data_IF_545097718956
#
_entry.id   IF_545097718956
#
_cell.length_a   1.000
_cell.length_b   1.000
_cell.length_c   1.000
_cell.angle_alpha   90.00
_cell.angle_beta   90.00
_cell.angle_gamma   90.00
#
_symmetry.space_group_name_H-M   'P 1'
#
loop_
_entity.id
_entity.type
_entity.pdbx_description
1 polymer ?
#
# COMPACT_ATOMS: atom_id res chain seq x y z
N UNK A 1 -6.13 11.22 1.38
CA UNK A 1 -5.37 12.42 1.48
C UNK A 1 -5.21 13.26 2.22
N UNK A 2 -3.67 14.07 2.76
CA UNK A 2 -4.48 15.55 3.24
C UNK A 2 -5.29 15.97 2.40
N UNK A 3 -6.31 16.84 3.10
CA UNK A 3 -7.15 17.88 2.07
C UNK A 3 -6.17 18.25 1.31
N UNK A 4 -6.17 18.39 0.13
CA UNK A 4 -5.33 18.86 -1.29
C UNK A 4 -6.05 20.12 -1.71
N UNK A 5 -6.70 20.90 -1.30
CA UNK A 5 -7.14 22.08 -1.17
C UNK A 5 -6.38 22.85 -0.27
N UNK A 6 -5.31 22.46 0.47
CA UNK A 6 -4.31 23.05 1.45
C UNK A 6 -3.09 23.07 0.84
N UNK A 7 -3.34 22.53 -0.42
CA UNK A 7 -1.69 22.12 -1.26
C UNK A 7 -1.38 23.75 -1.95
N UNK A 8 -0.57 24.16 -2.34
CA UNK A 8 -0.27 25.38 -3.39
C UNK A 8 -0.09 25.28 -4.68
N UNK A 9 -1.20 24.86 -5.27
CA UNK A 9 -1.81 24.82 -7.04
C UNK A 9 -1.02 25.87 -7.49
N UNK A 10 -0.63 27.29 -7.18
CA UNK A 10 -0.49 28.26 -7.66
C UNK A 10 0.70 28.37 -8.39
N UNK A 11 1.78 28.23 -7.44
CA UNK A 11 3.13 28.27 -7.67
C UNK A 11 3.82 27.18 -8.59
N UNK A 12 3.56 27.66 -10.19
CA UNK A 12 4.02 26.90 -11.15
C UNK A 12 5.39 25.93 -11.19
N UNK A 13 6.86 26.69 -10.66
CA UNK A 13 7.65 25.69 -10.19
C UNK A 13 8.46 26.32 -8.85
N UNK A 14 9.16 25.07 -7.87
CA UNK A 14 10.32 25.98 -6.55
C UNK A 14 11.19 25.12 -7.02
N UNK A 15 12.38 25.13 -6.60
CA UNK A 15 13.45 24.54 -6.58
C UNK A 15 13.70 24.66 -5.17
N UNK A 16 13.68 23.15 -4.50
CA UNK A 16 13.29 22.96 -2.87
C UNK A 16 14.84 23.21 -2.64
N UNK A 17 15.65 21.94 -2.93
CA UNK A 17 17.24 22.28 -3.09
C UNK A 17 17.76 21.39 -3.45
N UNK A 18 18.87 21.57 -3.78
CA UNK A 18 20.05 20.77 -4.82
C UNK A 18 21.03 19.59 -3.71
N UNK A 19 20.34 18.75 -4.38
CA UNK A 19 20.67 17.68 -4.17
C UNK A 19 21.85 16.80 -4.53
N UNK A 20 22.62 17.15 -4.80
CA UNK A 20 23.93 17.25 -5.81
C UNK A 20 25.15 17.70 -4.65
N UNK A 21 24.84 18.58 -4.25
CA UNK A 21 25.64 19.12 -2.74
C UNK A 21 25.66 18.56 -1.37
N UNK A 22 24.24 17.48 -1.23
CA UNK A 22 24.38 16.68 -0.36
C UNK A 22 25.37 15.29 -0.71
N UNK A 23 25.63 15.00 -1.48
CA UNK A 23 26.74 14.16 -1.66
C UNK A 23 27.94 14.18 -2.46
N UNK A 24 28.07 15.99 -2.18
CA UNK A 24 29.48 16.33 -2.03
C UNK A 24 30.18 16.57 -0.41
N UNK A 25 29.27 16.92 0.56
CA UNK A 25 28.90 17.19 1.70
C UNK A 25 28.78 15.61 2.71
N UNK A 26 28.60 15.29 2.64
CA UNK A 26 28.10 13.47 3.21
C UNK A 26 28.83 12.59 2.72
N UNK A 27 29.30 11.56 3.72
CA UNK A 27 30.41 10.31 2.96
C UNK A 27 29.22 9.27 2.36
N UNK A 28 27.86 9.24 3.03
CA UNK A 28 26.88 8.06 2.66
C UNK A 28 25.73 9.25 2.40
N UNK A 29 24.89 9.50 1.34
CA UNK A 29 23.13 9.68 1.07
C UNK A 29 22.56 8.57 0.32
N UNK A 30 21.81 8.01 1.04
CA UNK A 30 20.83 7.40 0.79
C UNK A 30 19.69 7.83 -0.32
N UNK A 31 18.83 6.95 -0.71
CA UNK A 31 17.89 6.91 -1.45
C UNK A 31 16.67 8.15 -1.07
N UNK A 32 16.72 9.05 -1.84
CA UNK A 32 15.44 10.08 -1.49
C UNK A 32 14.14 9.63 -1.46
N UNK A 33 13.22 10.64 -0.52
CA UNK A 33 11.90 10.66 -0.16
C UNK A 33 11.46 11.93 0.06
N UNK A 34 10.04 11.60 -0.30
CA UNK A 34 9.39 13.46 -0.95
C UNK A 34 7.95 12.90 -0.17
N UNK A 35 7.89 14.09 0.93
CA UNK A 35 6.24 14.60 0.96
C UNK A 35 5.61 14.74 -0.31
N UNK A 36 4.24 13.95 0.43
CA UNK A 36 2.77 14.05 -0.46
C UNK A 36 2.66 15.66 -1.55
N UNK A 37 2.93 16.89 -0.82
CA UNK A 37 2.66 18.06 -1.50
C UNK A 37 4.14 18.37 -1.77
N UNK A 38 5.53 17.65 -2.10
CA UNK A 38 6.84 17.88 -2.52
C UNK A 38 7.32 19.18 -2.26
N UNK A 39 6.77 19.74 -0.93
CA UNK A 39 7.80 20.73 -0.49
C UNK A 39 8.64 20.45 0.56
N UNK A 40 8.87 19.23 1.06
CA UNK A 40 10.03 18.56 1.28
C UNK A 40 10.68 17.41 1.16
N UNK A 41 11.82 17.05 0.51
CA UNK A 41 12.89 15.98 0.22
C UNK A 41 13.63 15.49 1.16
N UNK A 42 13.75 14.55 1.67
CA UNK A 42 14.53 13.72 2.79
C UNK A 42 16.00 12.37 2.30
N UNK A 43 16.75 12.49 2.29
CA UNK A 43 17.45 11.44 2.38
C UNK A 43 18.22 10.91 3.92
N UNK A 44 18.46 9.82 4.13
CA UNK A 44 18.95 9.33 5.19
C UNK A 44 21.02 9.42 4.64
N UNK A 45 21.72 10.42 5.85
CA UNK A 45 23.07 10.89 5.73
C UNK A 45 23.64 10.38 6.65
N UNK A 46 24.97 9.90 6.44
CA UNK A 46 26.22 9.78 7.34
C UNK A 46 26.84 11.03 7.90
N UNK A 47 26.87 11.49 8.98
CA UNK A 47 27.83 12.84 9.69
C UNK A 47 29.33 12.20 9.96
N UNK A 48 29.89 12.62 10.21
CA UNK A 48 31.22 12.82 10.50
C UNK A 48 31.94 12.00 11.39
N UNK A 49 30.84 12.59 12.41
CA UNK A 49 30.76 10.43 13.65
C UNK A 49 30.76 9.58 13.38
N UNK A 50 30.42 9.37 12.12
CA UNK A 50 30.18 8.25 11.66
C UNK A 50 28.77 7.34 12.47
N UNK A 51 27.97 8.78 12.72
CA UNK A 51 26.78 8.16 12.98
C UNK A 51 24.86 8.65 11.56
N UNK A 52 24.18 7.96 12.04
CA UNK A 52 22.95 8.44 10.55
C UNK A 52 22.06 9.34 11.60
N UNK A 53 21.26 10.41 10.21
CA UNK A 53 20.60 11.28 10.75
C UNK A 53 19.69 11.41 9.29
N UNK A 54 18.46 12.31 9.12
CA UNK A 54 17.62 12.68 8.49
C UNK A 54 18.48 13.91 7.81
N UNK A 55 18.67 14.16 6.48
CA UNK A 55 18.79 14.96 6.02
C UNK A 55 17.48 15.69 5.17
N UNK A 56 16.75 16.79 5.58
CA UNK A 56 15.43 17.34 5.09
C UNK A 56 15.64 18.58 4.33
N UNK A 57 15.19 19.06 3.21
CA UNK A 57 15.62 20.20 2.26
C UNK A 57 17.03 20.77 2.94
N UNK A 58 18.00 20.19 2.92
CA UNK A 58 19.08 20.44 3.18
C UNK A 58 19.96 20.61 4.96
N UNK A 59 18.86 20.86 5.39
CA UNK A 59 19.17 20.66 6.94
C UNK A 59 19.20 19.63 7.58
N UNK A 60 20.10 19.35 8.75
CA UNK A 60 20.04 18.05 9.58
C UNK A 60 18.94 18.42 10.68
N UNK A 61 18.21 16.62 11.05
CA UNK A 61 17.62 16.40 11.82
C UNK A 61 18.93 16.95 13.38
N UNK A 62 18.23 17.42 14.23
CA UNK A 62 19.29 17.62 15.89
C UNK A 62 20.23 16.20 15.98
N UNK A 63 19.06 15.45 16.35
CA UNK A 63 19.38 13.97 16.85
C UNK A 63 20.12 13.13 15.69
N UNK A 64 20.84 12.37 16.26
CA UNK A 64 21.93 11.09 15.41
C UNK A 64 21.95 10.17 15.84
N UNK A 65 21.77 9.01 15.15
CA UNK A 65 21.51 7.74 15.28
C UNK A 65 22.68 6.35 14.72
N UNK A 66 22.80 5.66 15.65
CA UNK A 66 23.78 4.35 15.31
C UNK A 66 23.08 3.85 14.30
N UNK A 67 21.98 3.99 14.03
CA UNK A 67 21.18 3.41 12.87
C UNK A 67 20.19 3.61 12.33
N UNK A 68 19.79 4.44 10.83
CA UNK A 68 18.64 4.80 10.44
C UNK A 68 17.91 4.29 9.17
N UNK A 69 16.68 3.69 9.54
CA UNK A 69 16.42 2.84 8.05
C UNK A 69 14.66 3.22 7.76
N UNK A 70 14.57 2.97 6.55
CA UNK A 70 13.08 3.42 5.95
C UNK A 70 11.73 4.63 6.49
N UNK A 71 12.38 5.67 6.24
CA UNK A 71 12.48 6.73 6.03
C UNK A 71 11.17 6.84 5.12
N UNK A 72 9.89 7.65 5.95
CA UNK A 72 8.95 8.03 5.36
C UNK A 72 7.47 8.95 5.58
N UNK A 73 7.25 9.86 4.61
CA UNK A 73 6.73 11.12 5.14
C UNK A 73 4.99 10.59 5.41
N UNK A 74 4.67 10.35 6.38
CA UNK A 74 3.35 10.54 6.61
C UNK A 74 2.18 11.48 5.75
N UNK A 75 0.83 11.20 5.29
CA UNK A 75 0.11 12.04 4.94
C UNK A 75 -0.29 13.61 5.35
N UNK A 76 0.50 13.96 6.56
CA UNK A 76 0.21 15.16 7.41
C UNK A 76 1.86 15.45 6.95
N UNK A 77 2.63 15.50 6.15
CA UNK A 77 3.97 15.84 6.11
C UNK A 77 5.23 15.72 7.14
N UNK A 78 4.87 15.43 8.16
CA UNK A 78 5.83 14.76 8.86
C UNK A 78 6.40 13.14 8.60
N UNK A 79 7.83 13.57 8.60
CA UNK A 79 8.89 12.51 8.39
C UNK A 79 8.68 11.34 9.34
N UNK A 80 8.97 10.29 9.17
CA UNK A 80 9.03 8.95 9.71
C UNK A 80 10.28 8.28 9.90
N UNK A 81 11.15 7.46 10.16
CA UNK A 81 11.88 6.71 10.17
C UNK A 81 12.56 5.26 11.31
N UNK A 82 12.84 4.22 11.53
CA UNK A 82 13.37 3.44 12.25
C UNK A 82 14.26 3.71 12.73
N UNK A 83 14.80 4.10 14.22
CA UNK A 83 16.11 4.55 14.69
C UNK A 83 16.28 3.82 15.45
N UNK A 84 17.70 3.58 16.00
CA UNK A 84 18.37 2.73 16.57
C UNK A 84 19.54 3.27 17.71
N UNK A 85 19.44 3.20 19.10
CA UNK A 85 20.53 3.59 19.47
C UNK A 85 20.71 2.38 20.84
N UNK A 86 21.92 2.01 21.19
CA UNK A 86 22.20 1.02 22.18
C UNK A 86 21.56 -0.17 22.01
N UNK A 87 21.50 -0.57 20.84
CA UNK A 87 20.92 -1.85 20.18
C UNK A 87 19.81 -1.90 20.63
N UNK A 88 18.87 -1.18 20.81
CA UNK A 88 17.44 -1.00 20.91
C UNK A 88 16.81 -0.23 19.39
N UNK A 89 15.53 -0.36 19.11
CA UNK A 89 15.14 0.05 18.30
C UNK A 89 13.63 0.73 18.86
N UNK A 90 13.56 2.46 17.81
CA UNK A 90 12.02 3.24 17.72
C UNK A 90 12.13 3.86 16.70
N UNK A 91 10.89 4.34 16.79
CA UNK A 91 10.81 5.60 15.52
C UNK A 91 10.99 7.21 15.70
N UNK A 92 11.74 7.64 15.14
CA UNK A 92 11.57 9.03 15.19
C UNK A 92 10.98 9.77 14.31
N UNK A 93 10.19 10.62 14.85
CA UNK A 93 9.34 11.49 13.86
C UNK A 93 9.56 13.50 14.21
N UNK A 94 9.68 13.59 13.11
CA UNK A 94 10.94 14.94 12.55
C UNK A 94 11.92 14.78 13.59
N UNK A 95 12.63 14.12 13.40
CA UNK A 95 14.13 14.41 14.07
C UNK A 95 13.71 13.63 15.70
N UNK A 96 12.96 13.24 16.17
CA UNK A 96 12.49 12.94 17.80
C UNK A 96 11.93 11.99 17.69
N UNK A 97 12.83 11.02 18.63
CA UNK A 97 12.09 9.51 18.99
C UNK A 97 11.57 9.47 19.88
N UNK A 98 10.48 8.47 19.85
CA UNK A 98 9.28 7.75 20.84
C UNK A 98 10.43 7.43 22.14
N UNK A 99 9.56 7.65 22.98
CA UNK A 99 10.08 7.52 24.40
C UNK A 99 10.16 5.60 24.34
N UNK A 100 9.39 5.22 24.26
CA UNK A 100 9.20 3.50 24.24
C UNK A 100 10.48 3.04 23.19
N UNK A 101 10.95 2.00 23.82
CA UNK A 101 12.14 1.43 22.79
C UNK A 101 11.79 0.14 22.68
N UNK A 102 12.12 -0.54 21.78
CA UNK A 102 11.71 -1.99 21.28
C UNK A 102 12.63 -2.96 20.99
N UNK A 103 12.90 -4.34 20.86
CA UNK A 103 13.89 -5.05 20.21
C UNK A 103 14.05 -4.70 18.87
N UNK A 104 12.98 -4.73 18.37
CA UNK A 104 12.58 -4.65 16.80
C UNK A 104 11.56 -3.84 16.69
N UNK A 105 11.50 -2.73 15.35
CA UNK A 105 9.98 -2.13 14.67
C UNK A 105 10.36 -1.94 13.34
N UNK A 106 8.77 -2.33 12.67
CA UNK A 106 8.85 -2.44 11.16
C UNK A 106 7.02 -2.57 10.94
N UNK A 107 7.32 -2.21 9.71
CA UNK A 107 6.22 -2.33 8.74
C UNK A 107 4.96 -0.84 9.10
N UNK A 108 5.70 0.63 9.07
CA UNK A 108 5.11 1.49 9.27
C UNK A 108 3.98 1.99 8.16
N UNK A 109 2.87 1.99 9.07
CA UNK A 109 1.70 2.49 8.62
C UNK A 109 0.68 3.96 8.99
N UNK A 110 0.16 4.34 8.44
CA UNK A 110 -0.22 5.75 8.85
C UNK A 110 -1.42 6.11 8.38
N UNK A 111 -2.51 6.69 9.46
CA UNK A 111 -4.21 7.18 9.66
C UNK A 111 -3.87 7.96 8.15
N UNK A 112 -5.27 8.23 7.55
CA UNK A 112 -6.14 8.68 6.26
C UNK A 112 -5.35 10.20 6.73
N UNK A 113 -5.29 11.25 7.78
CA UNK A 113 -5.00 12.25 8.64
C UNK A 113 -3.54 12.18 8.72
N UNK A 114 -2.85 11.05 8.79
CA UNK A 114 -1.00 11.05 9.46
C UNK A 114 -1.15 11.09 10.88
N UNK A 115 -2.46 11.33 11.50
CA UNK A 115 -2.26 11.84 12.73
C UNK A 115 -1.75 10.23 13.67
N UNK A 116 -2.09 9.71 13.03
CA UNK A 116 -2.07 7.84 13.93
C UNK A 116 -0.62 7.10 12.72
N UNK A 117 0.11 7.07 13.53
CA UNK A 117 1.68 6.11 13.11
C UNK A 117 1.57 4.67 13.58
N UNK A 118 1.09 4.15 12.79
CA UNK A 118 1.45 2.28 13.59
C UNK A 118 2.71 1.53 13.12
N UNK A 119 3.12 0.91 14.18
CA UNK A 119 4.19 0.39 14.01
C UNK A 119 4.00 -1.06 14.31
N UNK A 120 4.59 -2.86 13.92
CA UNK A 120 4.88 -3.23 14.32
C UNK A 120 5.83 -3.62 15.34
N UNK A 121 6.01 -3.88 16.56
CA UNK A 121 6.58 -4.10 17.39
C UNK A 121 7.19 -5.26 18.06
N UNK A 122 8.18 -5.65 18.27
CA UNK A 122 8.82 -7.31 18.92
C UNK A 122 9.62 -6.02 20.36
N UNK A 123 9.53 -7.07 21.52
CA UNK A 123 10.17 -6.90 22.73
C UNK A 123 10.18 -8.24 23.68
N UNK A 124 10.94 -8.41 24.33
CA UNK A 124 11.71 -9.90 24.75
C UNK A 124 10.36 -10.82 24.31
N UNK A 125 10.77 -11.08 23.12
CA UNK A 125 10.12 -12.17 22.19
C UNK A 125 8.82 -12.38 21.61
N UNK A 126 7.58 -11.38 22.30
CA UNK A 126 6.83 -11.11 22.04
C UNK A 126 6.51 -9.87 21.34
N UNK A 127 5.39 -10.03 20.20
CA UNK A 127 5.13 -9.25 19.49
C UNK A 127 4.17 -8.29 19.97
N UNK A 128 3.40 -7.28 18.97
CA UNK A 128 2.78 -6.22 19.29
C UNK A 128 2.31 -5.26 18.31
N UNK A 129 1.58 -4.44 18.47
CA UNK A 129 1.27 -2.68 17.23
C UNK A 129 1.84 -1.77 18.03
N UNK A 130 2.16 -0.91 18.07
CA UNK A 130 2.91 0.33 18.94
C UNK A 130 1.70 1.36 18.25
N UNK A 131 0.88 2.27 18.51
CA UNK A 131 0.52 3.66 18.25
C UNK A 131 0.99 5.02 18.62
N UNK A 132 1.54 5.30 18.13
CA UNK A 132 2.00 6.90 18.38
C UNK A 132 3.36 6.41 19.71
N UNK A 133 3.98 5.55 19.51
CA UNK A 133 4.84 4.96 20.63
C UNK A 133 4.33 4.31 21.30
N UNK A 134 3.20 4.15 21.45
CA UNK A 134 2.60 3.38 22.84
C UNK A 134 2.17 1.82 22.38
N UNK A 135 3.05 1.02 22.96
CA UNK A 135 2.58 -0.36 22.45
C UNK A 135 1.04 -1.10 22.88
N UNK A 136 0.14 -1.71 22.41
CA UNK A 136 -0.89 -2.41 22.74
C UNK A 136 -0.30 -3.18 24.48
N UNK A 137 -1.10 -2.97 25.80
CA UNK A 137 -1.16 -3.50 26.73
C UNK A 137 -1.03 -5.00 26.66
N UNK A 138 -1.80 -5.60 25.40
CA UNK A 138 -1.39 -6.75 25.46
C UNK A 138 -0.25 -7.07 24.30
N UNK A 139 0.62 -8.05 24.58
CA UNK A 139 1.73 -8.95 23.09
C UNK A 139 1.25 -10.47 22.76
N UNK A 140 1.80 -10.79 21.52
CA UNK A 140 1.63 -11.96 21.28
C UNK A 140 2.81 -13.17 20.63
N UNK A 141 2.26 -14.04 21.30
CA UNK A 141 3.69 -15.14 20.46
C UNK A 141 4.28 -14.48 18.94
N UNK A 142 3.10 -14.63 18.07
CA UNK A 142 3.59 -13.35 16.89
C UNK A 142 1.96 -12.76 16.48
N UNK A 143 2.66 -11.49 15.97
CA UNK A 143 1.98 -11.14 15.00
C UNK A 143 2.85 -10.66 13.70
N UNK A 144 1.87 -11.17 12.55
CA UNK A 144 2.00 -11.30 11.14
C UNK A 144 1.92 -10.25 10.79
N UNK A 145 0.69 -9.35 10.47
CA UNK A 145 0.30 -8.29 9.99
C UNK A 145 -0.62 -7.52 10.29
N UNK A 146 -1.06 -6.54 10.43
CA UNK A 146 -1.99 -5.73 10.87
C UNK A 146 -2.79 -4.61 9.50
N UNK A 147 -3.97 -4.32 9.95
CA UNK A 147 -4.36 -3.05 9.18
C UNK A 147 -4.97 -2.02 10.18
N UNK A 148 -4.83 -0.74 9.68
CA UNK A 148 -5.71 0.38 10.27
C UNK A 148 -7.20 0.44 9.84
N UNK A 149 -7.84 0.76 10.45
CA UNK A 149 -9.57 1.04 9.89
C UNK A 149 -9.39 2.12 9.01
N UNK A 150 -10.61 2.78 8.37
CA UNK A 150 -10.37 3.74 7.13
C UNK A 150 -10.42 5.26 8.39
N UNK A 151 -11.07 5.18 9.26
CA UNK A 151 -10.72 6.46 9.73
C UNK A 151 -9.95 6.53 11.18
N UNK A 152 -8.69 5.82 10.45
CA UNK A 152 -7.92 5.36 11.29
C UNK A 152 -7.53 4.66 13.08
N UNK A 153 -8.79 4.98 13.76
CA UNK A 153 -8.94 4.55 15.21
C UNK A 153 -8.88 3.45 15.65
N UNK A 154 -8.89 2.63 14.84
CA UNK A 154 -8.90 1.02 14.94
C UNK A 154 -7.51 0.72 14.08
N UNK A 155 -7.44 -0.56 15.06
CA UNK A 155 -6.07 -1.32 14.18
C UNK A 155 -6.54 -3.19 14.56
N UNK A 156 -6.31 -3.73 13.32
CA UNK A 156 -6.66 -5.04 13.43
C UNK A 156 -5.38 -6.19 13.01
N UNK A 157 -5.08 -7.11 13.80
CA UNK A 157 -3.99 -7.94 13.59
C UNK A 157 -3.73 -9.19 13.56
N UNK A 158 -3.17 -9.88 12.67
CA UNK A 158 -3.07 -11.68 13.02
C UNK A 158 -2.16 -11.74 14.37
N UNK A 159 -3.09 -12.54 15.37
CA UNK A 159 -2.57 -12.69 16.62
C UNK A 159 -2.24 -14.50 16.94
N UNK A 160 -0.97 -14.83 17.02
CA UNK A 160 -0.67 -16.31 17.54
C UNK A 160 -0.95 -16.01 19.31
N UNK A 161 -1.57 -16.80 19.48
CA UNK A 161 -2.47 -16.97 21.07
C UNK A 161 -1.53 -17.89 21.67
N UNK A 162 -0.77 -19.15 21.49
CA UNK A 162 -0.17 -19.87 22.09
C UNK A 162 1.23 -20.01 21.74
N UNK A 163 2.32 -20.40 22.30
CA UNK A 163 3.55 -20.66 21.89
C UNK A 163 3.66 -22.10 21.30
N UNK A 164 3.93 -22.85 20.67
CA UNK A 164 4.25 -24.15 19.82
C UNK A 164 6.07 -24.49 20.55
N UNK A 165 5.93 -25.64 20.30
CA UNK A 165 7.28 -26.63 20.87
C UNK A 165 7.30 -26.80 18.97
N UNK A 166 8.80 -26.82 18.99
CA UNK A 166 9.48 -27.10 17.71
C UNK A 166 8.49 -28.56 17.20
N UNK A 167 8.01 -28.47 16.01
CA UNK A 167 7.16 -29.69 14.81
C UNK A 167 6.04 -30.48 15.90
N UNK A 168 5.43 -29.61 16.88
CA UNK A 168 4.27 -29.20 17.26
C UNK A 168 3.07 -29.15 16.39
N UNK A 169 3.11 -30.15 15.31
CA UNK A 169 2.33 -30.12 14.61
C UNK A 169 0.71 -30.52 14.88
N UNK A 170 0.34 -31.37 16.12
CA UNK A 170 -0.91 -31.43 16.71
C UNK A 170 -1.40 -30.03 17.83
N UNK A 171 -0.23 -29.28 18.45
CA UNK A 171 -1.07 -28.56 19.15
C UNK A 171 -1.66 -27.22 18.30
N UNK A 172 -0.71 -27.20 16.37
CA UNK A 172 -0.92 -25.87 15.89
C UNK A 172 -2.01 -26.49 14.78
N UNK A 173 -2.44 -27.84 15.14
CA UNK A 173 -4.02 -28.35 14.86
C UNK A 173 -5.06 -27.78 15.33
N UNK A 174 -5.13 -27.77 16.98
CA UNK A 174 -5.51 -27.48 17.97
C UNK A 174 -6.69 -25.90 17.47
N UNK A 175 -5.66 -25.23 16.84
CA UNK A 175 -5.79 -23.62 16.25
C UNK A 175 -5.00 -22.37 17.50
N UNK A 176 -4.20 -22.11 16.76
CA UNK A 176 -3.41 -21.48 17.61
C UNK A 176 -3.42 -19.50 17.60
N UNK A 177 -4.48 -19.20 16.12
CA UNK A 177 -4.14 -18.35 15.54
C UNK A 177 -5.70 -17.36 15.59
N UNK A 178 -5.45 -15.66 15.80
CA UNK A 178 -7.40 -15.52 15.76
C UNK A 178 -6.83 -13.91 15.67
N UNK A 179 -7.85 -13.24 15.14
CA UNK A 179 -7.45 -11.81 15.04
C UNK A 179 -7.44 -10.70 16.49
N UNK A 180 -6.84 -10.13 16.64
CA UNK A 180 -6.69 -8.91 17.76
C UNK A 180 -7.16 -7.98 17.12
N UNK A 181 -8.30 -6.81 18.02
CA UNK A 181 -8.75 -5.57 17.78
C UNK A 181 -8.43 -4.27 18.76
N UNK A 182 -7.50 -3.47 18.17
CA UNK A 182 -7.07 -2.99 19.40
C UNK A 182 -6.33 -3.89 20.33
N UNK A 183 -5.56 -4.46 20.56
CA UNK A 183 -5.08 -5.59 21.62
C UNK A 183 -5.96 -6.78 21.78
N UNK A 184 -7.37 -6.66 21.78
CA UNK A 184 -8.20 -7.18 21.82
C UNK A 184 -9.01 -8.62 21.45
N UNK A 185 -8.47 -9.93 21.46
CA UNK A 185 -8.81 -11.02 20.63
C UNK A 185 -10.08 -11.09 20.71
N UNK A 186 -10.68 -11.52 19.30
CA UNK A 186 -11.53 -12.45 18.96
C UNK A 186 -11.59 -13.38 19.72
N UNK A 187 -13.24 -13.97 20.47
CA UNK A 187 -13.14 -15.53 20.97
C UNK A 187 -12.92 -16.98 20.42
N UNK A 188 -12.76 -16.88 19.27
CA UNK A 188 -12.69 -17.73 18.15
C UNK A 188 -11.12 -18.04 17.80
N UNK A 189 -10.62 -19.47 18.13
CA UNK A 189 -9.17 -19.59 17.30
C UNK A 189 -9.48 -20.61 16.12
N UNK A 190 -8.61 -20.45 15.46
CA UNK A 190 -8.51 -20.89 13.52
C UNK A 190 -6.91 -21.67 13.39
N UNK A 191 -6.96 -22.04 12.85
CA UNK A 191 -5.55 -22.96 12.65
C UNK A 191 -4.27 -21.77 12.05
N UNK A 192 -5.07 -20.87 11.12
CA UNK A 192 -4.29 -19.65 10.38
C UNK A 192 -5.53 -18.45 10.22
N UNK A 193 -4.92 -17.22 10.36
CA UNK A 193 -5.69 -16.38 10.31
C UNK A 193 -4.26 -15.17 9.44
N UNK A 194 -4.83 -15.07 8.12
CA UNK A 194 -4.37 -14.24 6.85
C UNK A 194 -4.58 -13.00 6.56
N UNK A 195 -5.54 -12.21 5.43
CA UNK A 195 -5.44 -10.64 4.84
C UNK A 195 -6.93 -10.49 5.50
N UNK A 196 -6.68 -9.39 5.74
CA UNK A 196 -7.60 -8.46 7.21
C UNK A 196 -8.38 -7.39 6.04
N UNK A 197 -9.05 -6.69 6.90
CA UNK A 197 -9.94 -5.78 5.85
C UNK A 197 -11.09 -5.56 7.39
N UNK A 198 -10.87 -3.86 7.49
CA UNK A 198 -12.03 -3.05 8.19
C UNK A 198 -13.50 -3.21 7.13
N UNK A 199 -14.22 -2.60 7.43
CA UNK A 199 -15.67 -2.14 7.24
C UNK A 199 -15.53 -0.38 7.04
N UNK A 200 -16.30 -0.30 5.74
CA UNK A 200 -16.01 1.10 5.57
C UNK A 200 -16.08 2.60 6.99
N UNK A 201 -17.44 1.62 8.12
CA UNK A 201 -17.33 2.36 8.98
C UNK A 201 -16.54 2.10 10.25
N UNK A 202 -15.52 1.43 9.88
CA UNK A 202 -14.45 1.01 11.07
C UNK A 202 -14.83 0.34 12.44
N UNK A 203 -16.10 -0.45 12.04
CA UNK A 203 -16.67 -1.11 13.32
C UNK A 203 -16.23 -2.91 13.08
N UNK A 204 -16.17 -3.43 11.89
CA UNK A 204 -15.93 -4.56 11.95
C UNK A 204 -15.42 -4.93 11.11
N UNK A 205 -14.28 -6.41 11.28
CA UNK A 205 -12.81 -6.77 10.81
C UNK A 205 -13.31 -8.38 10.29
N UNK A 206 -12.97 -8.41 8.37
CA UNK A 206 -13.13 -9.52 8.46
C UNK A 206 -11.47 -10.33 8.09
N UNK A 207 -11.66 -11.60 8.21
CA UNK A 207 -10.28 -12.29 8.64
C UNK A 207 -10.05 -12.88 7.03
N UNK A 208 -9.31 -13.98 6.17
CA UNK A 208 -9.22 -14.90 5.80
C UNK A 208 -8.88 -16.16 7.12
N UNK A 209 -9.50 -16.94 6.94
CA UNK A 209 -9.13 -18.27 8.25
C UNK A 209 -9.55 -19.75 7.63
N UNK A 210 -7.98 -20.16 8.05
CA UNK A 210 -8.57 -21.43 7.91
C UNK A 210 -9.29 -22.37 9.04
N UNK A 211 -9.97 -23.18 9.22
CA UNK A 211 -10.42 -24.18 9.97
C UNK A 211 -9.61 -25.19 10.39
N UNK A 212 -9.47 -26.23 9.43
CA UNK A 212 -8.76 -27.44 9.13
C UNK A 212 -7.67 -27.45 8.58
N UNK A 213 -7.08 -28.44 7.84
CA UNK A 213 -5.80 -29.42 6.69
C UNK A 213 -6.72 -28.66 5.49
N UNK A 214 -7.85 -28.37 5.38
CA UNK A 214 -8.63 -28.51 3.98
C UNK A 214 -9.49 -27.11 3.97
N UNK A 215 -10.24 -27.18 4.88
CA UNK A 215 -11.47 -26.28 5.34
C UNK A 215 -10.71 -24.81 5.14
N UNK A 216 -11.25 -23.84 3.96
CA UNK A 216 -10.95 -21.90 4.56
C UNK A 216 -12.44 -21.35 4.33
N UNK A 217 -11.97 -20.34 4.95
CA UNK A 217 -13.60 -19.22 4.98
C UNK A 217 -12.88 -17.75 5.30
N UNK A 218 -14.03 -16.73 5.24
CA UNK A 218 -13.97 -15.64 5.86
C UNK A 218 -14.57 -15.77 7.26
N UNK A 219 -14.01 -14.91 8.07
CA UNK A 219 -14.66 -14.96 8.97
C UNK A 219 -14.76 -13.05 9.23
N UNK A 220 -16.06 -12.82 9.80
CA UNK A 220 -16.50 -11.29 10.70
C UNK A 220 -16.96 -11.31 12.14
N UNK A 221 -15.55 -10.90 12.30
CA UNK A 221 -16.11 -10.53 14.05
C UNK A 221 -15.80 -12.13 14.85
N UNK A 222 -14.79 -12.65 14.21
CA UNK A 222 -14.91 -14.06 14.47
C UNK A 222 -15.60 -15.23 14.12
N UNK A 223 -16.94 -14.46 13.49
CA UNK A 223 -18.11 -15.33 13.20
C UNK A 223 -17.56 -15.51 11.44
N UNK A 224 -17.30 -17.18 11.45
CA UNK A 224 -17.21 -17.47 10.37
C UNK A 224 -18.53 -17.55 9.27
N UNK A 225 -18.29 -17.02 7.63
CA UNK A 225 -19.50 -17.85 6.84
C UNK A 225 -19.73 -19.05 6.85
N UNK A 226 -21.40 -19.41 6.55
CA UNK A 226 -21.56 -20.71 6.36
C UNK A 226 -21.19 -21.34 5.49
N UNK A 227 -20.29 -21.41 4.74
CA UNK A 227 -19.74 -21.63 3.42
C UNK A 227 -18.28 -22.20 4.15
N UNK A 228 -17.54 -23.41 3.56
CA UNK A 228 -15.67 -23.41 3.32
C UNK A 228 -15.65 -23.85 1.80
N UNK A 229 -14.44 -23.40 1.59
CA UNK A 229 -14.06 -23.56 0.17
C UNK A 229 -12.50 -24.12 0.80
N UNK A 230 -12.00 -25.10 -0.58
CA UNK A 230 -10.78 -25.40 -0.71
C UNK A 230 -9.42 -24.52 -0.69
N UNK A 231 -9.55 -23.35 -0.68
CA UNK A 231 -8.84 -21.98 -0.31
C UNK A 231 -9.98 -20.96 -0.79
N UNK A 232 -9.58 -19.53 0.32
CA UNK A 232 -9.96 -18.54 -0.23
C UNK A 232 -9.05 -17.45 -0.42
N UNK A 233 -9.08 -16.23 -0.89
CA UNK A 233 -7.85 -14.89 -0.56
C UNK A 233 -8.53 -14.40 0.19
N UNK A 234 -7.70 -12.74 0.96
CA UNK A 234 -7.84 -11.58 1.38
C UNK A 234 -9.28 -11.17 0.84
N UNK A 235 -10.09 -11.05 2.24
CA UNK A 235 -11.17 -10.42 1.95
C UNK A 235 -11.60 -8.77 1.47
N UNK A 236 -12.50 -8.17 1.33
CA UNK A 236 -12.67 -6.82 0.79
C UNK A 236 -14.04 -6.54 1.10
N UNK A 237 -14.47 -5.26 1.90
CA UNK A 237 -16.01 -4.87 1.93
C UNK A 237 -16.05 -4.73 0.82
N UNK A 238 -17.09 -4.20 1.09
CA UNK A 238 -18.38 -3.11 -0.09
C UNK A 238 -17.89 -1.89 0.53
N UNK A 239 -17.93 -1.00 -0.56
CA UNK A 239 -17.69 0.71 0.16
C UNK A 239 -18.63 1.23 0.82
N UNK A 240 -19.90 0.96 0.47
CA UNK A 240 -21.11 0.85 1.03
C UNK A 240 -21.88 0.71 1.83
N UNK A 241 -21.48 -0.83 2.66
CA UNK A 241 -22.15 -1.37 3.20
C UNK A 241 -20.68 -2.65 3.66
N UNK A 242 -22.12 -3.51 4.49
CA UNK A 242 -20.92 -4.61 4.97
C UNK A 242 -20.82 -6.08 4.87
N UNK A 243 -21.20 -5.73 3.45
CA UNK A 243 -20.90 -7.44 2.52
C UNK A 243 -19.99 -7.70 2.67
N UNK A 244 -18.85 -8.47 2.08
CA UNK A 244 -17.64 -9.04 2.49
C UNK A 244 -17.64 -10.05 0.89
N UNK A 245 -16.44 -9.57 0.20
CA UNK A 245 -16.07 -10.01 -0.84
C UNK A 245 -14.94 -10.75 -0.89
N UNK A 246 -14.83 -12.00 -1.36
CA UNK A 246 -13.55 -12.84 -1.21
C UNK A 246 -13.25 -13.58 -2.73
N UNK A 247 -12.34 -13.99 -3.14
CA UNK A 247 -12.41 -14.78 -4.01
C UNK A 247 -11.77 -16.04 -3.60
N UNK A 248 -12.99 -16.92 -4.20
CA UNK A 248 -12.93 -18.48 -3.50
C UNK A 248 -12.76 -19.47 -4.74
N UNK A 249 -12.07 -20.62 -3.93
CA UNK A 249 -11.87 -21.77 -4.83
C UNK A 249 -13.19 -23.01 -5.08
N UNK A 250 -13.61 -23.34 -5.69
CA UNK A 250 -14.95 -23.95 -6.41
C UNK A 250 -14.33 -25.11 -7.27
N UNK A 251 -15.29 -26.08 -7.22
CA UNK A 251 -14.76 -27.14 -8.49
C UNK A 251 -14.68 -26.34 -9.62
N UNK A 252 -14.08 -26.14 -10.38
CA UNK A 252 -13.41 -26.17 -11.75
C UNK A 252 -12.66 -25.13 -11.92
N UNK A 253 -12.78 -24.33 -10.28
CA UNK A 253 -11.64 -22.83 -10.62
C UNK A 253 -11.91 -22.33 -9.77
N UNK A 254 -11.22 -20.83 -9.46
CA UNK A 254 -11.21 -19.62 -9.09
C UNK A 254 -12.73 -18.87 -9.55
N UNK A 255 -13.18 -18.10 -8.40
CA UNK A 255 -14.93 -16.98 -8.77
C UNK A 255 -14.86 -16.30 -7.29
N UNK A 256 -15.54 -15.37 -7.24
CA UNK A 256 -15.83 -14.30 -6.28
C UNK A 256 -17.05 -14.71 -6.12
N UNK A 257 -16.71 -14.80 -4.34
CA UNK A 257 -17.97 -14.71 -3.56
C UNK A 257 -18.29 -13.81 -2.77
N UNK A 258 -19.29 -13.55 -2.17
CA UNK A 258 -19.93 -11.88 -1.36
C UNK A 258 -20.93 -13.15 -0.28
N UNK A 259 -20.22 -12.94 0.84
CA UNK A 259 -20.95 -13.36 2.31
C UNK A 259 -20.84 -14.88 2.11
N UNK A 260 -19.80 -15.44 1.59
CA UNK A 260 -19.84 -16.66 1.25
C UNK A 260 -20.77 -17.60 0.19
N UNK A 261 -21.12 -16.78 -0.61
CA UNK A 261 -22.03 -17.17 -2.17
C UNK A 261 -21.17 -16.67 -3.35
N UNK A 262 -21.28 -18.25 -4.26
CA UNK A 262 -20.28 -17.41 -5.12
C UNK A 262 -21.43 -16.38 -5.86
N UNK A 263 -20.76 -15.34 -6.85
CA UNK A 263 -21.56 -14.19 -7.47
C UNK A 263 -21.10 -14.04 -9.02
N UNK A 264 -20.10 -14.35 -9.20
CA UNK A 264 -19.58 -14.55 -10.75
C UNK A 264 -19.77 -16.04 -11.22
N UNK A 265 -20.14 -16.30 -12.63
CA UNK A 265 -20.58 -17.36 -13.46
C UNK A 265 -20.03 -17.86 -13.43
N UNK A 266 -18.48 -17.31 -14.26
CA UNK A 266 -17.51 -17.67 -14.69
C UNK A 266 -16.61 -18.05 -13.99
N UNK A 267 -15.89 -19.01 -14.22
CA UNK A 267 -14.55 -19.80 -13.04
C UNK A 267 -13.01 -19.28 -14.33
N UNK A 268 -12.21 -18.96 -13.04
CA UNK A 268 -11.18 -18.64 -13.51
C UNK A 268 -9.79 -19.88 -13.38
N UNK A 269 -8.58 -19.70 -13.55
CA UNK A 269 -7.33 -20.43 -13.51
C UNK A 269 -6.99 -19.82 -11.80
N UNK A 270 -7.07 -18.75 -12.10
CA UNK A 270 -6.73 -17.77 -10.42
C UNK A 270 -7.49 -16.34 -10.90
N UNK A 271 -7.47 -16.05 -9.45
CA UNK A 271 -8.65 -14.71 -9.29
C UNK A 271 -7.83 -14.12 -8.30
N UNK A 272 -7.61 -13.10 -7.98
CA UNK A 272 -6.93 -12.08 -6.98
C UNK A 272 -7.01 -10.62 -7.02
N UNK A 273 -6.57 -10.05 -6.14
CA UNK A 273 -6.44 -8.34 -6.03
C UNK A 273 -7.90 -8.26 -6.35
N UNK A 274 -9.25 -8.16 -5.53
CA UNK A 274 -10.45 -7.64 -5.85
C UNK A 274 -10.47 -5.99 -5.11
N UNK A 275 -11.58 -4.86 -6.12
CA UNK A 275 -11.28 -4.24 -6.00
C UNK A 275 -13.00 -3.45 -6.23
N UNK A 276 -13.88 -3.03 -5.08
CA UNK A 276 -15.31 -2.32 -5.34
C UNK A 276 -14.77 -1.18 -5.90
N UNK A 277 -15.76 -1.07 -6.79
CA UNK A 277 -15.85 0.85 -7.16
C UNK A 277 -16.52 1.47 -6.45
N UNK A 278 -15.88 2.65 -6.01
CA UNK A 278 -16.15 3.94 -4.98
C UNK A 278 -17.88 3.93 -4.83
N UNK A 279 -18.52 3.67 -5.63
CA UNK A 279 -19.97 3.66 -5.47
C UNK A 279 -19.88 2.28 -4.68
N UNK A 280 -19.53 1.17 -4.67
CA UNK A 280 -19.83 -0.11 -4.22
C UNK A 280 -20.51 -1.11 -4.80
N UNK A 281 -20.79 -0.64 -6.28
CA UNK A 281 -21.86 -1.55 -7.34
C UNK A 281 -21.25 -2.30 -8.13
N UNK A 282 -19.77 -2.57 -8.52
CA UNK A 282 -18.55 -2.61 -9.48
C UNK A 282 -17.36 -3.79 -8.64
N UNK A 283 -17.14 -4.85 -9.25
CA UNK A 283 -16.37 -5.61 -8.29
C UNK A 283 -14.83 -5.96 -10.13
N UNK A 284 -13.95 -5.11 -9.58
CA UNK A 284 -12.49 -5.38 -10.41
C UNK A 284 -11.82 -6.28 -10.16
N UNK A 285 -10.99 -7.46 -10.85
CA UNK A 285 -9.86 -8.34 -10.03
C UNK A 285 -8.99 -8.99 -11.00
N UNK A 286 -7.78 -9.07 -10.51
CA UNK A 286 -6.90 -9.54 -11.52
C UNK A 286 -7.52 -11.07 -11.88
N UNK A 287 -7.62 -11.34 -12.92
CA UNK A 287 -8.23 -13.15 -13.28
C UNK A 287 -7.15 -13.63 -14.70
N UNK A 288 -6.52 -14.94 -14.24
CA UNK A 288 -6.38 -15.81 -15.35
C UNK A 288 -7.18 -16.82 -16.24
N UNK A 289 -7.84 -16.35 -17.14
CA UNK A 289 -8.56 -16.93 -18.07
C UNK A 289 -8.27 -18.04 -18.59
N UNK A 290 -6.80 -18.43 -18.84
CA UNK A 290 -6.02 -19.38 -18.89
C UNK A 290 -5.09 -19.39 -18.35
N UNK A 291 -4.06 -20.37 -18.06
CA UNK A 291 -3.11 -20.66 -17.06
C UNK A 291 -1.70 -19.57 -18.01
N UNK A 292 -0.95 -18.84 -16.88
CA UNK A 292 -0.10 -18.09 -17.92
C UNK A 292 -0.94 -17.21 -18.51
N UNK A 293 -1.82 -16.73 -18.18
CA UNK A 293 -2.62 -15.47 -19.17
C UNK A 293 -3.37 -14.75 -18.36
N UNK A 294 -2.85 -13.74 -17.90
CA UNK A 294 -3.35 -12.38 -17.17
C UNK A 294 -4.60 -11.75 -17.77
N UNK A 295 -5.69 -11.23 -17.41
CA UNK A 295 -6.59 -9.68 -17.46
C UNK A 295 -7.25 -9.27 -15.81
N UNK A 296 -7.52 -8.08 -16.08
CA UNK A 296 -8.55 -7.60 -15.58
C UNK A 296 -10.17 -7.93 -15.67
N UNK A 297 -11.28 -8.75 -14.57
CA UNK A 297 -12.16 -8.68 -15.30
C UNK A 297 -13.30 -7.69 -14.55
N UNK A 298 -13.72 -7.40 -14.90
CA UNK A 298 -15.10 -6.42 -13.74
C UNK A 298 -16.42 -7.34 -14.33
N UNK A 299 -16.79 -7.62 -12.60
CA UNK A 299 -18.38 -8.14 -12.85
C UNK A 299 -17.92 -9.42 -13.19
N UNK A 300 -17.30 -10.42 -13.29
CA UNK A 300 -16.71 -11.53 -13.66
C UNK A 300 -16.51 -11.83 -15.25
N UNK A 301 -16.51 -10.56 -15.79
CA UNK A 301 -16.10 -10.26 -17.33
C UNK A 301 -14.66 -9.81 -17.76
N UNK A 302 -14.56 -10.30 -17.87
CA UNK A 302 -12.70 -10.40 -18.52
C UNK A 302 -12.38 -9.44 -19.89
N UNK A 303 -11.85 -8.84 -19.27
CA UNK A 303 -11.30 -7.75 -20.97
C UNK A 303 -10.41 -8.54 -22.39
N UNK A 304 -10.68 -8.44 -23.08
CA UNK A 304 -10.44 -9.60 -24.66
C UNK A 304 -9.13 -9.69 -24.26
N UNK A 305 -8.09 -8.77 -23.83
CA UNK A 305 -7.00 -8.97 -24.11
C UNK A 305 -6.31 -9.42 -22.98
N UNK A 306 -5.40 -10.69 -22.92
CA UNK A 306 -4.59 -11.28 -22.17
C UNK A 306 -2.96 -10.77 -21.83
N UNK A 307 -2.28 -10.66 -21.26
CA UNK A 307 -1.20 -10.44 -21.43
C UNK A 307 -0.42 -11.78 -20.45
N UNK A 308 1.11 -12.09 -21.09
CA UNK A 308 1.55 -13.21 -20.76
C UNK A 308 2.43 -13.32 -19.37
N UNK A 309 2.96 -12.06 -19.11
CA UNK A 309 4.01 -12.14 -17.54
C UNK A 309 2.83 -12.06 -16.28
N UNK A 310 2.18 -10.32 -16.10
CA UNK A 310 1.54 -10.01 -15.42
C UNK A 310 0.94 -9.40 -15.90
N UNK A 311 -0.31 -8.94 -14.83
CA UNK A 311 -0.90 -7.81 -14.61
C UNK A 311 -1.12 -7.24 -12.83
N UNK A 312 -0.96 -6.05 -12.56
CA UNK A 312 -1.14 -5.57 -11.48
C UNK A 312 -2.87 -5.37 -11.13
N UNK A 313 -3.09 -4.99 -9.39
CA UNK A 313 -3.75 -4.82 -9.18
C UNK A 313 -4.73 -3.32 -10.16
N UNK A 314 -6.33 -3.66 -10.27
CA UNK A 314 -6.83 -2.45 -11.24
C UNK A 314 -7.28 -1.08 -10.39
N UNK A 315 -7.43 -0.34 -10.88
CA UNK A 315 -7.74 0.79 -10.59
C UNK A 315 -9.20 1.37 -10.84
N UNK A 316 -9.92 2.10 -10.10
CA UNK A 316 -11.28 2.16 -10.99
C UNK A 316 -11.32 3.92 -11.13
N UNK A 317 -12.35 4.48 -11.52
CA UNK A 317 -12.39 5.91 -12.08
C UNK A 317 -13.25 6.48 -10.53
N UNK A 318 -13.03 7.94 -10.63
CA UNK A 318 -13.62 7.74 -9.04
C UNK A 318 -15.34 7.94 -9.58
N UNK A 319 -15.68 7.54 -10.42
CA UNK A 319 -17.25 7.44 -11.02
C UNK A 319 -17.71 6.35 -11.03
N UNK A 320 -16.61 5.32 -10.93
CA UNK A 320 -16.70 3.54 -11.09
C UNK A 320 -16.83 3.39 -12.71
N UNK A 321 -16.37 3.80 -13.67
CA UNK A 321 -17.29 3.76 -14.86
C UNK A 321 -16.07 3.18 -15.68
N UNK A 322 -14.65 3.56 -15.23
CA UNK A 322 -13.42 3.14 -15.94
C UNK A 322 -12.55 2.18 -15.26
N UNK A 323 -11.66 1.29 -15.72
CA UNK A 323 -10.56 0.29 -14.81
C UNK A 323 -9.32 0.80 -15.84
N UNK A 324 -8.27 0.78 -14.47
CA UNK A 324 -7.11 1.09 -15.11
C UNK A 324 -6.06 0.23 -14.34
N UNK A 325 -4.87 -0.30 -15.45
CA UNK A 325 -3.54 -1.62 -14.67
C UNK A 325 -2.89 -1.50 -15.21
N UNK A 326 -1.90 -1.66 -14.80
CA UNK A 326 -0.23 -2.05 -15.35
C UNK A 326 -0.53 -3.33 -15.63
N UNK A 327 -0.12 -3.96 -17.42
CA UNK A 327 0.11 -5.35 -17.59
C UNK A 327 1.63 -5.05 -17.76
N UNK A 328 2.06 -6.02 -18.03
CA UNK A 328 3.43 -6.74 -17.99
C UNK A 328 3.42 -7.97 -19.20
N UNK A 329 3.80 -7.61 -20.59
CA UNK A 329 3.53 -8.58 -21.82
C UNK A 329 5.18 -8.38 -22.62
N UNK A 330 5.85 -10.13 -23.08
CA UNK A 330 6.93 -9.81 -23.57
C UNK A 330 7.89 -9.17 -22.84
N UNK A 331 8.33 -9.18 -21.84
CA UNK A 331 9.35 -8.15 -21.10
C UNK A 331 9.26 -6.36 -20.94
N UNK A 332 7.91 -6.30 -21.24
CA UNK A 332 7.81 -5.03 -21.37
C UNK A 332 5.86 -4.01 -20.66
N UNK A 333 5.91 -2.66 -19.69
CA UNK A 333 5.73 -2.85 -19.28
C UNK A 333 4.09 -1.87 -20.04
N UNK A 334 3.23 -1.75 -19.64
CA UNK A 334 1.62 -0.93 -20.82
C UNK A 334 1.09 -0.63 -19.70
N UNK A 335 0.45 0.68 -19.54
CA UNK A 335 -1.02 0.78 -18.82
C UNK A 335 -2.01 0.47 -20.00
N UNK A 336 -3.04 0.02 -18.69
CA UNK A 336 -3.83 -0.54 -20.00
C UNK A 336 -5.26 -0.15 -19.28
N UNK A 337 -6.08 0.63 -20.05
CA UNK A 337 -7.26 1.31 -19.10
C UNK A 337 -8.24 0.55 -20.12
N UNK A 338 -9.49 0.25 -19.72
CA UNK A 338 -10.63 -0.34 -20.49
C UNK A 338 -10.13 -1.52 -21.53
N UNK A 339 -9.18 -2.46 -21.08
CA UNK A 339 -8.77 -3.18 -22.05
C UNK A 339 -7.88 -3.07 -22.53
N UNK A 340 -7.57 -1.76 -23.58
CA UNK A 340 -6.59 -0.97 -23.85
C UNK A 340 -5.44 -0.73 -23.61
N UNK A 341 -4.38 -1.27 -24.39
CA UNK A 341 -2.86 -0.91 -23.44
C UNK A 341 -2.59 -0.13 -24.17
N UNK A 342 -1.52 0.79 -23.67
CA UNK A 342 -0.96 2.10 -24.65
C UNK A 342 0.53 1.26 -25.06
N UNK A 343 1.30 2.54 -25.60
CA UNK A 343 2.69 1.94 -26.10
C UNK A 343 3.30 1.18 -24.90
N UNK A 344 4.20 0.62 -24.98
CA UNK A 344 4.98 -0.26 -23.93
C UNK A 344 6.01 0.25 -23.20
N UNK A 345 6.55 0.85 -22.42
CA UNK A 345 7.64 1.02 -21.35
C UNK A 345 8.70 -0.01 -21.03
N UNK A 346 9.88 0.89 -20.52
CA UNK A 346 10.93 -0.64 -19.29
C UNK A 346 10.23 -0.24 -18.08
N UNK A 347 9.11 0.47 -17.67
CA UNK A 347 8.46 0.07 -16.13
C UNK A 347 6.91 1.57 -16.30
N UNK A 348 6.67 0.60 -15.70
CA UNK A 348 4.58 1.76 -15.53
C UNK A 348 4.77 1.62 -13.69
N UNK A 349 4.48 2.77 -13.66
CA UNK A 349 3.65 2.78 -11.78
C UNK A 349 2.55 2.89 -12.30
N UNK A 350 1.60 2.26 -10.57
CA UNK A 350 0.13 2.49 -10.41
C UNK A 350 -0.57 4.06 -11.28
N UNK A 351 -1.21 3.24 -12.51
CA UNK A 351 -2.14 4.50 -12.79
C UNK A 351 -2.85 5.43 -11.68
N UNK A 352 -3.36 6.55 -11.52
CA UNK A 352 -4.23 7.40 -11.20
C UNK A 352 -5.00 8.04 -11.97
N UNK A 353 -6.37 8.12 -11.49
CA UNK A 353 -7.69 8.80 -12.43
C UNK A 353 -7.51 10.50 -11.64
N UNK A 354 -8.24 11.26 -12.43
CA UNK A 354 -8.14 12.78 -12.22
C UNK A 354 -9.74 12.52 -11.55
N UNK A 355 -10.04 13.56 -10.26
CA UNK A 355 -11.03 13.75 -9.61
C UNK A 355 -12.15 13.52 -10.37
N UNK A 356 -12.52 13.85 -11.42
CA UNK A 356 -13.53 13.24 -12.30
C UNK A 356 -13.78 12.36 -13.23
N UNK A 357 -12.79 11.52 -13.29
CA UNK A 357 -12.59 9.87 -13.89
C UNK A 357 -12.26 10.17 -15.62
N UNK A 358 -12.30 11.47 -16.17
CA UNK A 358 -12.04 11.60 -17.20
C UNK A 358 -10.58 11.28 -17.89
N UNK A 359 -9.39 11.76 -17.32
CA UNK A 359 -8.03 11.76 -17.46
C UNK A 359 -7.40 10.57 -16.57
N UNK A 360 -6.43 9.63 -17.25
CA UNK A 360 -5.91 8.75 -16.27
C UNK A 360 -4.18 8.98 -16.80
N UNK A 361 -2.91 9.02 -15.81
CA UNK A 361 -1.73 9.32 -15.66
C UNK A 361 -1.06 8.26 -15.28
N UNK A 362 0.40 8.16 -15.63
CA UNK A 362 1.00 7.31 -14.88
C UNK A 362 2.46 7.72 -14.66
N UNK A 363 3.20 7.59 -13.83
CA UNK A 363 4.70 7.56 -14.10
C UNK A 363 5.38 6.56 -14.69
N UNK A 364 6.02 6.90 -15.59
CA UNK A 364 6.89 5.84 -16.99
C UNK A 364 7.92 5.88 -16.49
N UNK A 365 8.93 4.69 -16.96
CA UNK A 365 10.67 4.55 -17.48
C UNK A 365 10.63 4.38 -18.72
N UNK A 366 11.58 4.73 -19.46
CA UNK A 366 11.62 5.05 -21.08
C UNK A 366 13.34 5.37 -20.75
N UNK A 367 14.34 4.55 -21.43
CA UNK A 367 16.06 4.68 -21.73
C UNK A 367 16.49 5.17 -20.41
N UNK A 368 16.18 4.62 -19.03
CA UNK A 368 16.99 4.86 -18.06
C UNK A 368 16.38 6.05 -17.24
N UNK A 369 15.72 6.58 -17.93
CA UNK A 369 14.74 8.29 -17.81
C UNK A 369 12.86 8.46 -17.12
N UNK A 370 12.79 8.92 -16.56
CA UNK A 370 11.19 9.23 -15.76
C UNK A 370 10.21 10.16 -16.74
N UNK A 371 9.20 9.55 -17.11
CA UNK A 371 8.30 10.90 -17.26
C UNK A 371 6.77 10.44 -16.87
N UNK A 372 5.73 11.16 -17.32
CA UNK A 372 4.09 10.74 -17.54
C UNK A 372 4.02 10.59 -18.71
N UNK A 373 3.18 9.70 -18.56
CA UNK A 373 1.58 9.50 -19.96
C UNK A 373 0.63 9.84 -18.97
N UNK A 374 -0.28 10.42 -20.09
CA UNK A 374 -1.47 10.84 -19.71
C UNK A 374 -2.67 10.59 -20.97
N UNK A 375 -3.17 9.91 -20.78
CA UNK A 375 -4.30 9.14 -21.93
C UNK A 375 -3.46 8.49 -22.94
N UNK A 376 -2.48 7.81 -22.98
CA UNK A 376 -2.01 7.36 -23.37
C UNK A 376 -0.44 8.33 -24.42
N UNK A 377 -0.60 9.48 -24.16
CA UNK A 377 0.26 10.87 -24.81
C UNK A 377 1.45 10.91 -23.66
N UNK A 378 2.81 10.53 -24.14
CA UNK A 378 3.86 10.77 -23.59
C UNK A 378 3.91 12.57 -23.36
N UNK A 379 4.42 13.01 -21.57
CA UNK A 379 5.23 14.10 -21.72
C UNK A 379 6.52 14.52 -22.47
N UNK A 380 7.02 15.42 -23.07
CA UNK A 380 8.02 15.69 -23.70
C UNK A 380 9.29 16.04 -23.35
N UNK A 381 9.17 15.96 -21.31
CA UNK A 381 10.12 16.04 -20.68
C UNK A 381 10.51 15.33 -19.84
N UNK A 382 11.88 14.67 -19.42
CA UNK A 382 11.98 13.59 -18.65
C UNK A 382 12.85 14.29 -17.66
N UNK A 383 13.12 13.30 -16.45
CA UNK A 383 13.74 13.34 -14.81
C UNK A 383 14.67 12.18 -14.71
N UNK A 384 15.32 12.42 -13.97
CA UNK A 384 16.84 11.53 -13.29
C UNK A 384 15.87 10.87 -12.40
N UNK A 385 15.19 11.23 -11.62
CA UNK A 385 14.37 10.74 -10.69
C UNK A 385 12.61 11.49 -10.67
N UNK A 386 11.31 10.59 -10.50
CA UNK A 386 10.26 11.28 -10.88
C UNK A 386 9.26 10.44 -9.39
N UNK A 387 8.46 11.17 -8.29
CA UNK A 387 7.49 10.60 -7.88
C UNK A 387 6.07 10.70 -8.62
N UNK A 388 5.11 9.75 -8.27
CA UNK A 388 3.76 9.59 -8.84
C UNK A 388 3.00 10.80 -8.95
N UNK A 389 2.82 11.27 -10.07
CA UNK A 389 1.82 12.18 -10.23
C UNK A 389 0.69 12.74 -9.49
N UNK A 390 0.16 14.10 -8.96
CA UNK A 390 -0.59 14.15 -8.41
C UNK A 390 -1.51 15.06 -9.08
N UNK A 391 -3.02 14.75 -8.97
CA UNK A 391 -4.07 15.36 -9.96
C UNK A 391 -4.51 16.49 -8.73
N UNK A 392 -4.19 18.29 -8.89
CA UNK A 392 -5.13 19.10 -8.52
C UNK A 392 -6.75 18.22 -8.36
N UNK A 393 -7.84 19.03 -7.41
CA UNK A 393 -9.16 18.52 -6.83
C UNK A 393 -10.11 18.68 -7.90
N UNK A 394 -9.64 20.00 -8.97
CA UNK A 394 -10.33 20.15 -9.96
C UNK A 394 -10.25 19.18 -11.25
N UNK A 395 -8.98 18.52 -11.45
CA UNK A 395 -8.21 17.79 -12.36
C UNK A 395 -7.40 18.58 -13.71
N UNK A 396 -7.04 19.95 -13.09
CA UNK A 396 -6.63 20.75 -14.20
C UNK A 396 -5.17 20.90 -13.90
N UNK A 397 -4.93 20.53 -13.12
CA UNK A 397 -3.42 20.71 -12.90
C UNK A 397 -2.64 19.36 -12.54
N UNK A 398 -1.05 19.05 -12.34
CA UNK A 398 -0.63 17.95 -11.84
C UNK A 398 0.66 18.22 -11.39
N UNK A 399 0.80 17.95 -9.92
CA UNK A 399 2.20 18.09 -9.38
C UNK A 399 2.59 17.31 -9.72
N UNK A 400 3.88 17.62 -10.28
CA UNK A 400 4.73 16.84 -10.82
C UNK A 400 6.15 16.82 -9.54
N UNK A 401 6.74 16.03 -8.70
CA UNK A 401 7.69 15.80 -8.12
C UNK A 401 9.23 15.11 -8.79
N UNK A 402 10.13 15.89 -8.65
CA UNK A 402 11.11 15.64 -9.97
C UNK A 402 12.69 16.10 -9.28
N UNK A 403 13.76 14.92 -9.81
CA UNK A 403 15.28 15.73 -10.04
C UNK A 403 15.45 15.95 -11.34
N UNK A 404 15.87 16.94 -11.22
CA UNK A 404 16.74 17.12 -12.99
C UNK A 404 18.06 18.33 -12.76
N UNK A 405 19.18 17.27 -13.51
CA UNK A 405 20.62 18.03 -12.81
C UNK A 405 20.84 18.08 -11.84
N UNK A 406 20.67 17.39 -11.13
CA UNK A 406 20.82 16.82 -9.15
C UNK A 406 20.09 17.53 -8.52
N UNK A 407 19.06 18.54 -9.10
CA UNK A 407 18.24 19.22 -8.30
C UNK A 407 16.83 18.73 -7.82
N UNK A 408 16.32 19.16 -7.11
CA UNK A 408 15.12 18.15 -6.57
C UNK A 408 13.66 19.86 -7.13
N UNK A 409 12.97 19.61 -7.50
CA UNK A 409 12.08 20.44 -7.97
C UNK A 409 10.38 19.66 -7.70
N UNK A 410 9.70 20.85 -7.25
CA UNK A 410 8.14 21.26 -7.24
C UNK A 410 7.41 21.70 -8.34
N UNK A 411 6.66 21.32 -9.21
CA UNK A 411 6.12 21.66 -10.07
C UNK A 411 4.77 21.66 -10.47
N UNK A 412 3.86 22.44 -10.45
CA UNK A 412 2.34 22.63 -11.03
C UNK A 412 2.49 22.68 -12.16
N UNK A 413 1.98 21.75 -13.13
CA UNK A 413 1.70 22.39 -14.75
C UNK A 413 0.21 22.23 -15.18
N UNK A 414 -0.76 22.70 -15.73
CA UNK A 414 -1.79 22.66 -16.66
C UNK A 414 -1.75 20.80 -17.09
N UNK A 415 -2.58 20.32 -16.82
CA UNK A 415 -2.77 18.71 -18.08
C UNK A 415 -2.65 19.12 -19.43
N UNK A 416 -2.95 20.49 -20.00
CA UNK A 416 -2.91 20.39 -21.56
C UNK A 416 -1.40 20.35 -22.11
N UNK A 417 -0.37 20.68 -21.19
CA UNK A 417 0.98 20.68 -21.42
C UNK A 417 1.25 19.54 -21.58
N UNK A 418 0.78 18.52 -20.68
CA UNK A 418 1.15 17.08 -21.06
C UNK A 418 0.02 16.56 -22.50
N UNK A 419 -1.05 17.23 -22.44
CA UNK A 419 -1.71 16.57 -23.72
C UNK A 419 -1.47 17.00 -25.14
N UNK A 420 -0.43 18.30 -24.95
CA UNK A 420 -0.64 18.74 -26.05
C UNK A 420 -1.30 19.86 -27.17
#
# INVERSE_FOLDING_TARGET
MPELKNWDWETKEKLITDMGEWKTKFAEVWEPYVSPDGEKIASVVKTEDEMFTACVNGELWENTFEKMWYPRFGPDGRLTAFVSEMGEWTVAVDGEPWENKFGYVWNTKFSHDGKIIAVQTQKDMLYSVAINGNPWENAFENVTNYVLSPDGQRIAANAQTTKLKEGDIFGFQEGVWTVAVDGKLWDKKFINVWGLAFSPDSKHVAAEVRLNLYDYTIAVDGKTWGETFACVWEPTFNTKDSDVAAPVKVKGGWTLAINGRPVWDRKFKQLWHQVYSPDGRKIAAVVAPSYGRWTIAVDGSPWAKTFGDAILEPVFSPDGKRVAAVAKDDDKWMMVVDGSPSEAFDMVWQPIFSPNGDKVAAKVEKNGKFTVVMNGKLWRRDFEALWDPVFSTDGNKVLIRAIEGGKYYRRVIPVGEILG
#
